data_IF_197788125515
#
_entry.id   IF_197788125515
#
_cell.length_a   1.000
_cell.length_b   1.000
_cell.length_c   1.000
_cell.angle_alpha   90.00
_cell.angle_beta   90.00
_cell.angle_gamma   90.00
#
_symmetry.space_group_name_H-M   'P 1'
#
loop_
_entity.id
_entity.type
_entity.pdbx_description
1 polymer ?
#
# COMPACT_ATOMS: atom_id res chain seq x y z
N UNK A 1 33.22 0.58 40.17
CA UNK A 1 33.48 -0.35 38.37
C UNK A 1 32.02 -0.42 38.31
N UNK A 2 31.12 -0.75 39.38
CA UNK A 2 29.69 -0.54 38.70
C UNK A 2 28.51 0.35 38.05
N UNK A 3 29.19 1.59 38.87
CA UNK A 3 28.54 2.51 38.38
C UNK A 3 28.55 3.13 37.19
N UNK A 4 29.66 3.12 36.29
CA UNK A 4 30.77 3.30 35.10
C UNK A 4 29.94 2.05 34.03
N UNK A 5 29.74 1.18 34.53
CA UNK A 5 28.73 0.29 33.41
C UNK A 5 27.47 0.60 33.01
N UNK A 6 26.92 0.86 34.70
CA UNK A 6 25.44 1.26 34.41
C UNK A 6 25.03 2.74 33.65
N UNK A 7 26.15 3.64 33.34
CA UNK A 7 26.06 4.59 32.98
C UNK A 7 26.22 4.81 31.40
N UNK A 8 27.29 4.05 31.20
CA UNK A 8 27.44 3.34 29.82
C UNK A 8 26.26 2.67 29.00
N UNK A 9 25.51 2.18 29.53
CA UNK A 9 24.33 0.98 29.37
C UNK A 9 23.35 1.82 29.13
N UNK A 10 23.14 3.29 30.65
CA UNK A 10 21.73 4.38 30.29
C UNK A 10 22.12 5.05 28.67
N UNK A 11 23.25 5.31 28.56
CA UNK A 11 24.00 6.22 27.55
C UNK A 11 23.55 5.25 26.14
N UNK A 12 23.58 3.76 25.76
CA UNK A 12 23.68 3.24 24.95
C UNK A 12 21.95 3.11 24.64
N UNK A 13 21.73 2.46 25.80
CA UNK A 13 19.85 2.72 25.43
C UNK A 13 18.77 3.88 25.07
N UNK A 14 19.53 4.89 25.87
CA UNK A 14 19.28 6.30 25.25
C UNK A 14 19.47 6.65 23.84
N UNK A 15 20.28 5.99 23.14
CA UNK A 15 20.78 6.50 22.00
C UNK A 15 20.01 5.81 21.05
N UNK A 16 19.77 3.98 21.41
CA UNK A 16 18.90 3.33 20.20
C UNK A 16 17.83 3.83 20.42
N UNK A 17 16.93 4.16 21.85
CA UNK A 17 15.60 4.33 21.98
C UNK A 17 15.02 5.82 20.93
N UNK A 18 16.53 6.58 21.00
CA UNK A 18 16.32 8.11 20.04
C UNK A 18 16.02 7.97 18.83
N UNK A 19 16.86 6.49 18.18
CA UNK A 19 16.90 6.31 17.04
C UNK A 19 15.70 5.72 16.48
N UNK A 20 15.12 4.69 17.30
CA UNK A 20 14.08 3.87 17.05
C UNK A 20 12.76 4.84 17.07
N UNK A 21 12.74 5.52 18.17
CA UNK A 21 11.35 5.98 18.60
C UNK A 21 11.74 8.36 17.83
N UNK A 22 12.33 7.93 17.14
CA UNK A 22 12.51 9.17 16.31
C UNK A 22 11.57 9.61 15.60
N UNK A 23 10.83 10.74 15.51
CA UNK A 23 9.51 11.52 15.14
C UNK A 23 10.19 11.68 13.60
N UNK A 24 9.09 11.50 12.40
CA UNK A 24 9.60 11.81 11.16
C UNK A 24 7.77 11.73 10.07
N UNK A 25 7.57 13.04 9.40
CA UNK A 25 6.49 13.16 8.99
C UNK A 25 6.71 12.60 7.99
N UNK A 26 7.79 12.98 7.27
CA UNK A 26 8.22 12.62 5.36
C UNK A 26 8.72 11.54 5.20
N UNK A 27 7.97 10.85 3.88
CA UNK A 27 8.56 9.80 3.32
C UNK A 27 10.43 9.46 2.89
N UNK A 28 10.99 10.75 2.39
CA UNK A 28 11.85 11.07 1.23
C UNK A 28 13.01 11.33 2.66
N UNK A 29 12.92 11.18 3.97
CA UNK A 29 13.59 11.48 4.70
C UNK A 29 14.87 10.46 4.72
N UNK A 30 15.97 10.33 4.94
CA UNK A 30 16.84 9.73 4.84
C UNK A 30 16.61 8.17 6.12
N UNK A 31 16.68 8.56 6.75
CA UNK A 31 15.42 7.57 8.48
C UNK A 31 14.18 6.92 7.44
N UNK A 32 13.60 7.58 7.01
CA UNK A 32 12.23 6.88 6.26
C UNK A 32 12.66 5.91 5.47
N UNK A 33 13.64 6.81 4.21
CA UNK A 33 13.89 5.74 3.18
C UNK A 33 14.89 4.77 3.83
N UNK A 34 15.82 4.55 5.10
CA UNK A 34 16.32 3.40 5.40
C UNK A 34 15.43 2.28 5.87
N UNK A 35 14.37 2.40 6.80
CA UNK A 35 13.44 1.95 7.35
C UNK A 35 12.47 1.40 5.87
N UNK A 36 12.11 2.17 5.31
CA UNK A 36 11.42 1.46 3.98
C UNK A 36 12.23 0.40 3.06
N UNK A 37 13.68 0.91 3.17
CA UNK A 37 14.10 -0.22 2.41
C UNK A 37 14.41 -1.32 2.72
N UNK A 38 14.57 -1.71 4.17
CA UNK A 38 14.37 -2.68 4.90
C UNK A 38 13.20 -3.41 4.78
N UNK A 39 11.82 -2.76 4.82
CA UNK A 39 10.45 -3.17 4.30
C UNK A 39 10.91 -3.84 2.96
N UNK A 40 10.89 -3.15 2.19
CA UNK A 40 11.15 -3.66 0.78
C UNK A 40 11.76 -5.14 0.50
N UNK A 41 13.30 -4.55 1.24
CA UNK A 41 14.21 -6.11 1.04
C UNK A 41 13.52 -7.16 1.56
N UNK A 42 12.48 -7.07 2.98
CA UNK A 42 11.85 -8.12 3.27
C UNK A 42 10.73 -8.71 2.03
N UNK A 43 9.98 -8.10 1.78
CA UNK A 43 9.24 -8.35 0.82
C UNK A 43 9.78 -8.33 -0.70
N UNK A 44 10.79 -8.29 -1.16
CA UNK A 44 11.39 -9.23 -2.57
C UNK A 44 11.61 -10.68 -1.61
N UNK A 45 12.59 -10.61 -0.65
CA UNK A 45 12.41 -12.24 -0.40
C UNK A 45 11.76 -13.20 -0.15
N UNK A 46 10.52 -12.43 0.42
CA UNK A 46 9.02 -13.14 0.28
C UNK A 46 9.08 -13.15 -1.13
N UNK A 47 8.49 -11.96 -2.11
CA UNK A 47 8.35 -12.62 -3.47
C UNK A 47 9.05 -13.47 -4.20
N UNK A 48 10.23 -13.70 -4.02
CA UNK A 48 11.75 -14.18 -4.32
C UNK A 48 11.28 -15.92 -4.04
N UNK A 49 10.61 -15.94 -2.72
CA UNK A 49 10.69 -17.22 -2.56
C UNK A 49 9.43 -18.01 -3.07
N UNK A 50 8.24 -17.22 -3.51
CA UNK A 50 6.95 -17.50 -4.08
C UNK A 50 7.54 -17.73 -5.89
N UNK A 51 8.23 -17.02 -6.24
CA UNK A 51 8.75 -16.93 -7.75
C UNK A 51 9.43 -18.21 -7.69
N UNK A 52 10.44 -18.81 -6.39
CA UNK A 52 10.89 -19.59 -6.45
C UNK A 52 10.07 -21.07 -6.59
N UNK A 53 8.45 -21.33 -5.94
CA UNK A 53 8.08 -21.94 -6.20
C UNK A 53 7.54 -22.11 -7.43
N UNK A 54 6.83 -20.87 -7.76
CA UNK A 54 5.59 -20.96 -8.87
C UNK A 54 6.82 -20.86 -10.12
N UNK A 55 8.46 -21.15 -10.25
CA UNK A 55 8.93 -21.75 -11.17
C UNK A 55 9.57 -22.84 -11.12
N UNK A 56 9.54 -24.23 -9.82
CA UNK A 56 9.57 -25.15 -10.10
C UNK A 56 9.06 -25.92 -11.43
N UNK A 57 7.82 -25.81 -11.77
CA UNK A 57 7.47 -26.38 -13.12
C UNK A 57 6.67 -25.44 -14.00
N UNK A 58 5.99 -25.44 -15.01
CA UNK A 58 5.90 -24.77 -15.83
C UNK A 58 4.04 -24.82 -15.65
N UNK A 59 3.54 -25.61 -14.82
CA UNK A 59 2.38 -26.12 -14.54
C UNK A 59 2.16 -25.69 -13.01
N UNK A 60 2.94 -25.91 -12.11
CA UNK A 60 2.53 -24.40 -10.94
C UNK A 60 2.27 -23.21 -10.98
N UNK A 61 0.46 -23.78 -10.85
CA UNK A 61 -0.09 -22.36 -10.91
C UNK A 61 -0.59 -22.03 -9.43
N UNK A 62 -0.84 -21.07 -8.79
CA UNK A 62 -2.07 -20.75 -7.52
C UNK A 62 -3.47 -20.89 -8.34
N UNK A 63 -4.18 -21.55 -7.01
CA UNK A 63 -5.52 -22.28 -7.33
C UNK A 63 -6.20 -21.47 -8.02
N UNK A 64 -6.68 -19.70 -7.87
CA UNK A 64 -7.39 -18.93 -8.33
C UNK A 64 -6.86 -18.41 -9.61
N UNK A 65 -5.70 -18.59 -9.78
CA UNK A 65 -5.17 -18.55 -11.34
C UNK A 65 -5.47 -19.26 -12.31
N UNK A 66 -5.82 -20.41 -11.90
CA UNK A 66 -6.46 -21.37 -12.80
C UNK A 66 -7.79 -21.48 -13.11
N UNK A 67 -8.43 -20.45 -12.23
CA UNK A 67 -9.88 -20.07 -12.63
C UNK A 67 -10.09 -18.85 -13.33
N UNK A 68 -9.04 -17.83 -12.87
CA UNK A 68 -9.81 -16.28 -12.93
C UNK A 68 -8.97 -15.91 -14.41
N UNK A 69 -7.57 -16.63 -14.97
CA UNK A 69 -6.32 -16.38 -15.80
C UNK A 69 -6.59 -17.22 -17.20
N UNK A 70 -7.39 -18.18 -16.90
CA UNK A 70 -7.04 -19.17 -17.99
C UNK A 70 -7.07 -18.74 -19.84
N UNK A 71 -8.37 -18.25 -19.31
CA UNK A 71 -9.20 -17.88 -20.59
C UNK A 71 -8.23 -16.03 -21.27
N UNK A 72 -7.70 -15.36 -20.40
CA UNK A 72 -7.09 -14.67 -20.68
C UNK A 72 -6.28 -14.69 -21.81
N UNK A 73 -5.53 -16.39 -22.02
CA UNK A 73 -4.54 -16.63 -23.13
C UNK A 73 -5.94 -16.37 -24.82
N UNK A 74 -6.62 -16.03 -24.96
CA UNK A 74 -7.78 -15.36 -25.82
C UNK A 74 -7.08 -14.10 -26.51
N UNK A 75 -6.00 -13.77 -25.60
CA UNK A 75 -5.52 -12.23 -25.72
C UNK A 75 -3.79 -12.26 -27.08
N UNK A 76 -3.75 -13.72 -26.82
CA UNK A 76 -2.48 -14.09 -27.76
C UNK A 76 -2.95 -14.54 -29.30
N UNK A 77 -3.88 -15.72 -28.84
CA UNK A 77 -4.24 -16.46 -29.99
C UNK A 77 -6.27 -16.35 -29.33
N UNK A 78 -6.56 -15.88 -29.99
CA UNK A 78 -8.26 -15.22 -30.31
C UNK A 78 -8.84 -16.71 -31.09
N UNK A 79 -8.48 -18.06 -31.10
CA UNK A 79 -9.10 -19.23 -31.47
C UNK A 79 -8.76 -20.34 -30.34
N UNK A 80 -8.22 -19.63 -29.15
CA UNK A 80 -8.39 -20.43 -28.11
C UNK A 80 -9.53 -20.57 -27.34
N UNK A 81 -10.19 -21.45 -26.76
CA UNK A 81 -11.63 -21.40 -25.62
C UNK A 81 -12.45 -20.79 -26.73
N UNK A 82 -12.61 -21.22 -28.06
CA UNK A 82 -13.75 -21.17 -29.08
C UNK A 82 -15.23 -22.01 -28.77
N UNK A 83 -16.32 -21.11 -28.09
CA UNK A 83 -17.80 -21.88 -27.68
C UNK A 83 -17.05 -22.66 -26.48
N UNK A 84 -16.21 -21.63 -25.44
CA UNK A 84 -16.22 -22.85 -24.21
C UNK A 84 -17.04 -21.22 -23.45
N UNK A 85 -18.09 -22.15 -22.56
CA UNK A 85 -19.61 -21.35 -21.93
C UNK A 85 -18.50 -20.82 -20.34
N UNK A 86 -17.11 -21.28 -19.66
CA UNK A 86 -16.56 -20.87 -18.47
C UNK A 86 -15.62 -19.81 -19.12
N UNK A 87 -14.74 -20.11 -19.51
CA UNK A 87 -14.02 -18.86 -20.69
C UNK A 87 -14.89 -17.71 -20.36
N UNK A 88 -16.04 -17.57 -21.21
CA UNK A 88 -16.95 -16.63 -21.33
C UNK A 88 -17.45 -16.17 -20.31
N UNK A 89 -17.91 -16.91 -18.80
CA UNK A 89 -18.42 -16.37 -17.65
C UNK A 89 -17.40 -16.13 -17.27
N UNK A 90 -15.95 -16.26 -16.80
CA UNK A 90 -15.08 -16.23 -16.45
C UNK A 90 -14.51 -14.27 -17.20
N UNK A 91 -14.41 -13.96 -18.20
CA UNK A 91 -14.28 -12.96 -19.21
C UNK A 91 -15.22 -12.20 -18.34
N UNK A 92 -16.67 -12.27 -18.71
CA UNK A 92 -17.78 -11.72 -18.25
C UNK A 92 -17.58 -10.97 -16.72
N UNK A 93 -17.67 -11.68 -16.03
CA UNK A 93 -17.29 -11.09 -14.80
C UNK A 93 -15.29 -10.26 -14.56
N UNK A 94 -14.79 -10.45 -15.28
CA UNK A 94 -13.41 -10.02 -14.84
C UNK A 94 -13.60 -8.50 -14.93
N UNK A 95 -13.20 -7.70 -13.81
CA UNK A 95 -12.84 -6.37 -14.19
C UNK A 95 -11.86 -5.45 -15.14
N UNK A 96 -12.51 -5.12 -15.58
CA UNK A 96 -12.06 -4.45 -17.27
C UNK A 96 -10.33 -3.61 -16.80
N UNK A 97 -9.98 -3.25 -15.13
CA UNK A 97 -8.61 -2.77 -15.18
C UNK A 97 -7.81 -4.07 -15.17
N UNK A 98 -8.43 -5.03 -14.42
CA UNK A 98 -7.48 -6.32 -14.96
C UNK A 98 -7.05 -6.58 -16.14
N UNK A 99 -8.65 -6.76 -17.15
CA UNK A 99 -7.88 -7.32 -18.56
C UNK A 99 -7.79 -6.25 -19.28
N UNK A 100 -7.81 -5.14 -19.44
CA UNK A 100 -7.09 -4.20 -19.44
C UNK A 100 -5.43 -4.25 -19.55
N UNK A 101 -5.27 -4.57 -18.31
CA UNK A 101 -3.58 -4.74 -17.97
C UNK A 101 -2.87 -6.23 -18.56
N UNK A 102 -3.61 -7.02 -18.62
CA UNK A 102 -3.72 -8.38 -18.88
C UNK A 102 -3.35 -8.20 -20.69
N UNK A 103 -3.90 -7.78 -21.47
CA UNK A 103 -4.35 -7.34 -22.58
C UNK A 103 -2.87 -6.74 -22.84
N UNK A 104 -2.72 -5.47 -22.26
CA UNK A 104 -1.86 -4.68 -22.76
C UNK A 104 -0.11 -5.52 -22.74
N UNK A 105 -0.03 -6.25 -21.55
CA UNK A 105 1.04 -6.87 -21.86
C UNK A 105 1.00 -8.15 -22.82
N UNK A 106 -0.23 -8.90 -23.49
CA UNK A 106 -0.22 -9.59 -24.65
C UNK A 106 0.33 -8.88 -25.53
N UNK A 107 0.03 -8.05 -25.57
CA UNK A 107 0.29 -6.85 -26.43
C UNK A 107 1.90 -6.54 -27.02
N UNK A 108 2.84 -7.16 -25.95
CA UNK A 108 3.88 -6.93 -25.76
C UNK A 108 4.49 -7.90 -25.73
N UNK A 109 4.03 -9.52 -26.16
CA UNK A 109 4.34 -10.65 -26.33
C UNK A 109 4.67 -11.58 -24.99
N UNK A 110 3.26 -10.55 -23.81
CA UNK A 110 3.96 -11.28 -22.22
C UNK A 110 2.91 -12.38 -22.07
N UNK A 111 3.02 -13.57 -22.86
CA UNK A 111 2.12 -14.86 -21.76
C UNK A 111 1.00 -14.34 -20.54
N UNK A 112 -0.15 -14.23 -20.29
CA UNK A 112 -0.71 -14.08 -19.43
C UNK A 112 -0.17 -14.66 -18.15
N UNK A 113 0.11 -15.99 -18.23
CA UNK A 113 0.42 -16.96 -17.53
C UNK A 113 1.87 -16.44 -16.74
N UNK A 114 2.67 -16.04 -17.98
CA UNK A 114 3.84 -15.53 -16.86
C UNK A 114 3.74 -14.18 -16.02
N UNK A 115 2.95 -13.62 -16.72
CA UNK A 115 2.43 -12.04 -16.09
C UNK A 115 2.30 -12.48 -14.70
N UNK A 116 0.92 -13.54 -14.93
CA UNK A 116 0.59 -13.98 -13.66
C UNK A 116 1.50 -14.43 -12.34
N UNK A 117 2.83 -15.35 -12.68
CA UNK A 117 3.68 -15.63 -11.42
C UNK A 117 4.61 -14.53 -10.83
N UNK A 118 4.40 -13.06 -11.84
CA UNK A 118 5.58 -12.01 -11.35
C UNK A 118 4.52 -10.98 -10.64
N UNK A 119 3.19 -11.24 -10.80
CA UNK A 119 2.26 -10.05 -10.39
C UNK A 119 2.15 -9.72 -9.07
N UNK A 120 1.88 -10.88 -8.21
CA UNK A 120 2.40 -10.88 -6.67
C UNK A 120 3.54 -10.21 -6.23
N UNK A 121 4.92 -10.27 -6.82
CA UNK A 121 5.48 -9.58 -6.56
C UNK A 121 5.86 -8.15 -6.43
N UNK A 122 5.07 -7.59 -7.56
CA UNK A 122 4.77 -6.31 -7.84
C UNK A 122 3.86 -5.41 -7.58
N UNK A 123 3.10 -6.49 -6.90
CA UNK A 123 2.15 -5.90 -6.02
C UNK A 123 2.09 -5.56 -5.09
N UNK A 124 2.98 -6.58 -3.98
CA UNK A 124 3.63 -6.34 -3.08
C UNK A 124 4.64 -5.54 -2.56
N UNK A 125 5.49 -5.10 -3.30
CA UNK A 125 6.19 -4.19 -3.28
C UNK A 125 5.72 -2.76 -3.62
N UNK A 126 4.58 -2.22 -4.40
CA UNK A 126 3.49 -1.32 -4.38
C UNK A 126 2.75 -1.32 -3.02
N UNK A 127 2.41 -2.74 -2.68
CA UNK A 127 1.56 -2.44 -1.12
C UNK A 127 2.61 -1.93 -0.18
N UNK A 128 4.15 -2.70 -0.28
CA UNK A 128 4.82 -2.44 1.09
C UNK A 128 4.85 -0.42 1.01
N UNK A 129 4.91 0.25 0.06
CA UNK A 129 5.24 1.70 -0.23
C UNK A 129 4.12 2.55 0.69
N UNK A 130 2.98 1.92 0.03
CA UNK A 130 1.94 2.43 0.68
C UNK A 130 1.30 1.93 1.78
N UNK A 131 1.58 1.22 2.63
CA UNK A 131 1.34 0.65 4.06
C UNK A 131 2.20 1.46 4.75
N UNK A 132 4.00 1.36 4.63
CA UNK A 132 4.45 2.18 5.04
C UNK A 132 3.48 4.03 5.37
N UNK A 133 3.74 3.99 4.10
CA UNK A 133 3.52 5.93 3.99
C UNK A 133 2.09 5.82 5.05
N UNK A 134 0.81 4.87 4.73
CA UNK A 134 -0.08 5.02 5.59
C UNK A 134 0.06 5.04 6.92
N UNK A 135 0.93 4.36 7.54
CA UNK A 135 1.57 3.47 8.63
C UNK A 135 2.11 5.06 8.90
N UNK A 136 3.00 5.74 8.42
CA UNK A 136 3.96 6.86 8.88
C UNK A 136 2.54 8.28 9.29
N UNK A 137 1.76 8.24 8.13
CA UNK A 137 0.75 9.13 8.73
C UNK A 137 0.21 9.28 9.60
N UNK A 138 -0.32 8.18 10.14
CA UNK A 138 -1.20 7.56 11.23
C UNK A 138 -0.04 7.95 12.25
N UNK A 139 1.37 7.15 12.38
CA UNK A 139 2.12 7.16 13.49
C UNK A 139 3.56 7.66 13.28
N UNK A 140 3.56 9.33 13.28
CA UNK A 140 4.64 9.84 12.49
C UNK A 140 6.59 8.86 13.16
N UNK A 141 6.63 7.62 13.64
CA UNK A 141 7.41 6.90 13.45
C UNK A 141 8.27 5.93 12.90
N UNK A 142 9.30 6.09 12.05
CA UNK A 142 9.50 5.02 10.39
C UNK A 142 10.13 3.48 11.25
N UNK A 143 10.43 3.90 12.32
CA UNK A 143 10.38 2.19 13.19
C UNK A 143 9.24 1.77 13.49
N UNK A 144 8.26 2.19 13.67
CA UNK A 144 6.68 1.84 13.75
C UNK A 144 6.30 1.74 12.74
N UNK A 145 6.70 2.34 11.46
CA UNK A 145 5.70 2.09 9.57
C UNK A 145 6.66 0.98 9.35
N UNK A 146 7.66 0.45 9.66
CA UNK A 146 8.81 -0.90 9.29
C UNK A 146 7.66 -2.04 9.90
N UNK A 147 7.68 -1.81 11.30
CA UNK A 147 6.96 -2.87 11.88
C UNK A 147 5.42 -3.64 11.13
N UNK A 148 4.92 -2.26 11.12
CA UNK A 148 3.39 -2.26 10.41
C UNK A 148 3.23 -2.74 9.09
N UNK A 149 4.43 -2.77 8.26
CA UNK A 149 4.19 -2.73 7.01
C UNK A 149 5.16 -4.18 6.98
N UNK A 150 5.89 -4.83 7.51
CA UNK A 150 6.48 -6.26 8.24
C UNK A 150 5.51 -7.21 8.15
N UNK A 151 4.42 -6.94 9.46
CA UNK A 151 3.70 -7.72 10.04
C UNK A 151 2.90 -7.84 9.23
N UNK A 152 2.32 -6.91 8.37
CA UNK A 152 1.29 -6.26 7.42
C UNK A 152 1.43 -7.56 6.37
N UNK A 153 2.73 -6.88 5.40
CA UNK A 153 3.24 -8.37 4.90
C UNK A 153 3.20 -9.53 5.28
N UNK A 154 3.82 -10.22 6.50
CA UNK A 154 3.84 -11.55 6.84
C UNK A 154 2.27 -11.83 6.87
N UNK A 155 1.91 -11.42 6.98
CA UNK A 155 0.29 -11.46 7.39
C UNK A 155 -0.54 -12.02 5.38
N UNK A 156 -0.13 -10.97 5.32
CA UNK A 156 -0.82 -11.20 3.49
C UNK A 156 0.15 -12.43 3.17
N UNK A 157 1.43 -12.95 3.33
CA UNK A 157 2.34 -13.71 3.05
C UNK A 157 1.78 -15.41 3.60
N UNK A 158 1.23 -15.02 4.72
CA UNK A 158 1.05 -16.33 5.04
C UNK A 158 -0.32 -17.11 5.42
N UNK A 159 -1.45 -16.17 5.00
CA UNK A 159 -2.64 -16.23 4.74
C UNK A 159 -2.85 -17.52 3.30
N UNK A 160 -3.19 -18.39 3.38
CA UNK A 160 -3.58 -19.14 2.42
C UNK A 160 -4.21 -18.63 0.74
N UNK A 161 -3.91 -18.06 0.02
CA UNK A 161 -4.23 -17.70 -1.21
C UNK A 161 -4.83 -15.98 -1.35
N UNK A 162 -4.10 -15.08 -0.32
CA UNK A 162 -4.41 -13.83 -0.43
C UNK A 162 -3.53 -13.33 -1.05
N UNK A 163 -2.32 -13.71 -1.62
CA UNK A 163 -1.35 -13.47 -2.78
C UNK A 163 -1.47 -13.97 -4.29
N UNK A 164 -2.94 -13.83 -4.93
CA UNK A 164 -3.07 -14.94 -6.01
C UNK A 164 -2.83 -13.76 -7.43
N UNK A 165 -2.20 -12.85 -7.06
CA UNK A 165 -2.10 -11.83 -8.77
C UNK A 165 -3.27 -11.74 -9.77
N UNK A 166 -4.83 -11.79 -8.41
CA UNK A 166 -5.95 -12.31 -9.44
C UNK A 166 -6.36 -10.57 -9.10
N UNK A 167 -7.88 -10.41 -9.47
CA UNK A 167 -8.70 -8.99 -9.42
C UNK A 167 -8.62 -8.53 -7.58
N UNK A 168 -8.41 -9.56 -6.92
CA UNK A 168 -8.77 -9.56 -5.60
C UNK A 168 -7.86 -8.39 -5.09
N UNK A 169 -6.14 -8.93 -5.36
CA UNK A 169 -5.42 -8.31 -4.96
C UNK A 169 -5.15 -7.04 -4.77
N UNK A 170 -6.14 -6.48 -5.89
CA UNK A 170 -5.52 -5.14 -6.29
C UNK A 170 -6.67 -4.16 -5.14
N UNK A 171 -7.30 -4.56 -4.23
CA UNK A 171 -7.97 -4.14 -3.22
C UNK A 171 -6.98 -3.81 -2.37
N UNK A 172 -5.90 -4.17 -1.94
CA UNK A 172 -4.38 -3.86 -1.03
C UNK A 172 -4.24 -2.47 -1.35
N UNK A 173 -3.44 -2.28 -2.13
CA UNK A 173 -2.85 -1.32 -3.28
C UNK A 173 -4.29 -0.21 -3.22
N UNK A 174 -5.37 0.00 -3.84
CA UNK A 174 -6.52 0.88 -3.85
C UNK A 174 -6.63 1.37 -2.36
N UNK A 175 -6.96 0.35 -1.61
CA UNK A 175 -7.54 0.22 0.06
C UNK A 175 -6.57 1.58 0.55
N UNK A 176 -4.89 1.44 0.67
CA UNK A 176 -3.93 2.41 1.25
C UNK A 176 -3.79 3.39 0.40
N UNK A 177 -4.39 3.79 -0.77
CA UNK A 177 -4.22 4.64 -1.65
C UNK A 177 -5.46 5.60 -1.08
N UNK A 178 -6.56 4.89 -1.02
CA UNK A 178 -8.29 5.80 -0.13
C UNK A 178 -7.41 6.13 0.89
N UNK A 179 -6.99 5.33 2.21
CA UNK A 179 -6.17 5.88 3.29
C UNK A 179 -5.54 7.16 3.23
N UNK A 180 -4.46 7.00 2.30
CA UNK A 180 -4.09 8.35 2.38
C UNK A 180 -4.80 9.97 1.82
N UNK A 181 -5.31 9.39 0.47
CA UNK A 181 -6.61 10.87 0.21
C UNK A 181 -7.18 10.70 1.80
N UNK A 182 -7.55 10.16 2.03
CA UNK A 182 -9.03 10.24 3.36
C UNK A 182 -8.03 10.86 4.48
N UNK A 183 -6.93 10.34 4.76
CA UNK A 183 -5.88 11.00 5.89
C UNK A 183 -5.58 12.87 5.79
N UNK A 184 -5.33 13.04 4.14
CA UNK A 184 -5.34 13.85 3.82
C UNK A 184 -6.71 15.29 3.68
N UNK A 185 -7.41 14.56 3.66
CA UNK A 185 -8.99 14.94 3.52
C UNK A 185 -9.18 15.37 5.16
N UNK A 186 -8.97 14.71 6.16
CA UNK A 186 -9.07 15.23 7.43
C UNK A 186 -7.79 15.87 7.64
N UNK A 187 -7.33 16.29 7.48
CA UNK A 187 -5.96 16.86 8.07
C UNK A 187 -6.61 18.71 7.01
N UNK A 188 -6.90 18.61 6.09
CA UNK A 188 -7.45 19.57 5.48
C UNK A 188 -8.67 20.21 6.12
N UNK A 189 -9.67 19.39 6.51
CA UNK A 189 -10.79 19.75 7.30
C UNK A 189 -10.37 20.40 8.76
N UNK A 190 -9.60 19.37 9.26
CA UNK A 190 -9.34 20.02 10.56
C UNK A 190 -8.31 21.32 10.68
N UNK A 191 -7.96 21.88 9.32
CA UNK A 191 -7.07 23.46 9.23
C UNK A 191 -8.10 23.81 9.31
N UNK A 192 -8.90 24.25 8.46
CA UNK A 192 -10.49 24.59 7.80
C UNK A 192 -11.51 24.83 9.44
N UNK A 193 -11.78 23.77 10.27
CA UNK A 193 -12.34 24.32 11.45
C UNK A 193 -11.39 24.82 12.69
N UNK A 194 -9.74 24.57 12.33
CA UNK A 194 -9.62 25.43 13.42
C UNK A 194 -9.26 26.79 13.10
N UNK A 195 -9.37 27.13 11.78
CA UNK A 195 -9.27 28.81 11.05
C UNK A 195 -10.40 29.07 11.91
N UNK A 196 -11.87 28.32 11.45
CA UNK A 196 -13.56 29.03 11.49
C UNK A 196 -13.03 29.16 13.11
N UNK A 197 -12.84 28.12 14.04
CA UNK A 197 -12.65 28.31 15.15
C UNK A 197 -11.82 29.93 16.03
N UNK A 198 -10.90 29.75 15.07
CA UNK A 198 -9.97 31.00 15.60
C UNK A 198 -10.28 31.98 15.30
N UNK A 199 -11.16 32.28 13.92
CA UNK A 199 -12.17 33.47 13.06
C UNK A 199 -13.17 33.68 14.60
N UNK A 200 -13.74 32.46 15.04
CA UNK A 200 -14.98 32.95 16.26
C UNK A 200 -14.15 33.06 17.46
N UNK A 201 -13.38 33.19 17.68
CA UNK A 201 -12.66 33.45 19.46
C UNK A 201 -11.80 34.76 19.36
N UNK A 202 -11.32 34.77 18.13
CA UNK A 202 -11.15 36.26 17.84
C UNK A 202 -12.09 36.87 17.34
N UNK A 203 -13.36 37.04 17.00
CA UNK A 203 -14.47 37.64 17.60
C UNK A 203 -15.24 37.70 18.49
N UNK A 204 -14.93 37.08 19.39
CA UNK A 204 -15.55 37.13 20.73
C UNK A 204 -14.68 38.04 21.60
N UNK A 205 -13.63 38.76 21.49
CA UNK A 205 -12.82 39.30 22.18
C UNK A 205 -12.68 41.09 21.40
N UNK A 206 -13.47 41.35 20.39
CA UNK A 206 -13.80 42.38 19.77
C UNK A 206 -15.51 42.54 20.06
N UNK A 207 -15.97 43.09 21.08
CA UNK A 207 -17.20 43.75 21.98
C UNK A 207 -16.14 45.25 21.70
N UNK A 208 -15.94 45.81 20.39
CA UNK A 208 -16.04 47.19 19.80
C UNK A 208 -16.02 47.12 18.46
N UNK A 209 -17.41 47.66 18.12
CA UNK A 209 -17.58 48.18 16.94
C UNK A 209 -18.20 47.36 16.08
N UNK A 210 -19.21 47.07 16.22
CA UNK A 210 -20.07 46.96 15.46
C UNK A 210 -19.91 46.84 13.43
N UNK A 211 -20.51 45.86 13.26
CA UNK A 211 -21.59 46.02 11.40
C UNK A 211 -20.54 45.80 10.46
N UNK A 212 -20.28 43.87 10.22
CA UNK A 212 -19.57 43.63 8.93
C UNK A 212 -19.63 42.14 8.78
N UNK A 213 -21.39 41.78 9.27
CA UNK A 213 -21.40 40.28 9.00
C UNK A 213 -22.23 39.98 8.24
N UNK A 214 -22.95 40.23 7.10
CA UNK A 214 -23.76 40.00 6.46
C UNK A 214 -23.30 39.34 4.76
N UNK A 215 -22.15 39.79 4.59
CA UNK A 215 -21.92 40.11 3.01
C UNK A 215 -21.18 38.58 2.21
N UNK A 216 -20.78 37.51 3.27
CA UNK A 216 -20.10 36.00 2.75
C UNK A 216 -20.95 34.75 3.10
N UNK A 217 -22.13 34.87 3.21
CA UNK A 217 -22.70 33.42 3.04
C UNK A 217 -23.26 33.35 1.98
N UNK A 218 -23.57 34.20 0.87
CA UNK A 218 -24.65 33.97 -0.38
C UNK A 218 -23.21 34.17 -1.58
N UNK A 219 -22.87 33.68 -2.03
CA UNK A 219 -22.04 32.73 -3.11
C UNK A 219 -21.18 31.42 -3.21
#
# INVERSE_FOLDING_TARGET
>A
MFDIKLTYLKMSIAKIAKFLLATETKLYTKLSLSWLGLGLFFTVIYALLALRLAFQSEYVFQDDARQHVFWMSRFIDPELFHNDLIADYYESISPWGVKTLYHGMAMLGIEPQLLHKLLPGILALVVTVFSFAVSLEILPIPFGAFVTTLLFSQNVWAEQGTISGTAKDFVYPLFFIFFLFLAEAIAFRSMSCSFFRFYILSAHDLNFCGGFILAIMAI
#
